data_IF_014043549357
#
_entry.id   IF_014043549357
#
_cell.length_a   1.000
_cell.length_b   1.000
_cell.length_c   1.000
_cell.angle_alpha   90.00
_cell.angle_beta   90.00
_cell.angle_gamma   90.00
#
_symmetry.space_group_name_H-M   'P 1'
#
loop_
_entity.id
_entity.type
_entity.pdbx_description
1 polymer ?
#
# COMPACT_ATOMS: atom_id res chain seq x y z
N UNK A 1 -79.33 49.92 16.99
CA UNK A 1 -79.17 48.53 16.27
C UNK A 1 -77.63 48.35 16.60
N UNK A 2 -77.33 47.44 17.56
CA UNK A 2 -75.77 46.71 17.01
C UNK A 2 -75.35 45.87 16.11
N UNK A 3 -74.85 46.06 14.97
CA UNK A 3 -74.70 45.47 14.18
C UNK A 3 -72.92 44.51 14.57
N UNK A 4 -73.42 43.20 14.70
CA UNK A 4 -72.63 42.06 15.39
C UNK A 4 -72.00 40.74 14.04
N UNK A 5 -70.64 40.57 14.82
CA UNK A 5 -69.95 39.73 13.77
C UNK A 5 -70.64 38.20 14.32
N UNK A 6 -71.30 37.06 12.98
CA UNK A 6 -71.56 36.43 12.89
C UNK A 6 -71.61 34.92 12.06
N UNK A 7 -71.69 33.99 11.97
CA UNK A 7 -71.42 32.70 10.78
C UNK A 7 -72.67 31.95 10.55
N UNK A 8 -73.01 32.00 9.44
CA UNK A 8 -74.04 31.27 9.23
C UNK A 8 -73.49 30.07 9.47
N UNK A 9 -74.88 28.88 10.10
CA UNK A 9 -74.64 27.93 10.52
C UNK A 9 -74.78 26.90 9.41
N UNK A 10 -74.93 27.10 8.82
CA UNK A 10 -75.37 26.13 7.42
C UNK A 10 -74.32 26.38 6.37
N UNK A 11 -74.00 27.24 5.92
CA UNK A 11 -72.49 27.19 4.88
C UNK A 11 -71.23 27.90 5.43
N UNK A 12 -71.12 28.20 6.96
CA UNK A 12 -70.13 28.51 7.41
C UNK A 12 -69.33 30.03 6.90
N UNK A 13 -70.13 30.74 6.24
CA UNK A 13 -69.97 32.32 5.88
C UNK A 13 -70.10 32.79 6.91
N UNK A 14 -68.83 33.73 6.95
CA UNK A 14 -69.14 35.14 7.70
C UNK A 14 -69.91 35.92 7.35
N UNK A 15 -70.67 36.31 8.62
CA UNK A 15 -72.10 37.70 7.93
C UNK A 15 -71.59 38.06 8.79
N UNK A 16 -72.58 39.65 9.12
CA UNK A 16 -72.87 40.65 9.54
C UNK A 16 -74.82 40.49 10.61
N UNK A 17 -74.96 40.30 11.19
CA UNK A 17 -76.46 40.76 11.24
C UNK A 17 -77.11 41.22 12.39
N UNK A 18 -77.89 41.73 12.71
CA UNK A 18 -78.54 42.96 13.26
C UNK A 18 -79.38 42.31 14.74
N UNK A 19 -78.16 42.13 15.94
CA UNK A 19 -78.79 41.61 17.27
C UNK A 19 -80.02 41.64 17.77
N UNK A 20 -80.85 42.94 17.39
CA UNK A 20 -82.27 42.94 17.95
C UNK A 20 -83.06 41.96 16.84
N UNK A 21 -82.70 41.36 16.03
CA UNK A 21 -83.63 40.73 15.20
C UNK A 21 -83.47 38.99 15.62
N UNK A 22 -84.83 38.42 15.49
CA UNK A 22 -84.53 37.00 15.72
C UNK A 22 -84.21 35.78 14.61
N UNK A 23 -84.47 36.29 13.24
CA UNK A 23 -84.40 35.56 12.47
C UNK A 23 -83.61 36.69 11.01
N UNK A 24 -82.87 35.99 10.53
CA UNK A 24 -82.37 36.57 8.83
C UNK A 24 -82.03 35.43 7.94
N UNK A 25 -81.99 36.02 7.12
CA UNK A 25 -80.92 34.96 5.46
C UNK A 25 -80.12 35.87 5.51
N UNK A 26 -78.95 34.41 5.02
CA UNK A 26 -77.91 33.92 4.74
C UNK A 26 -77.56 34.88 3.55
N UNK A 27 -76.99 35.64 3.50
CA UNK A 27 -76.54 36.44 1.50
C UNK A 27 -76.05 35.82 0.75
N UNK A 28 -74.97 34.52 1.36
CA UNK A 28 -73.94 33.92 0.65
C UNK A 28 -74.81 32.33 0.35
N UNK A 29 -75.67 31.80 0.98
CA UNK A 29 -76.32 30.56 0.42
C UNK A 29 -78.20 30.71 0.70
N UNK A 30 -78.57 31.83 1.21
CA UNK A 30 -80.51 32.04 0.91
C UNK A 30 -80.73 31.09 2.00
N UNK A 31 -80.33 30.21 3.15
CA UNK A 31 -81.10 29.85 3.34
C UNK A 31 -81.06 30.70 4.97
N UNK A 32 -82.75 30.85 5.80
CA UNK A 32 -82.92 31.28 6.72
C UNK A 32 -82.24 30.95 7.68
N UNK A 33 -81.77 31.56 8.86
CA UNK A 33 -81.05 31.20 10.30
C UNK A 33 -81.83 32.07 11.09
N UNK A 34 -81.60 31.46 12.52
CA UNK A 34 -81.78 32.23 13.88
C UNK A 34 -80.80 33.14 14.16
N UNK A 35 -80.84 34.51 14.62
CA UNK A 35 -79.83 35.45 14.69
C UNK A 35 -79.16 35.19 15.78
N UNK A 36 -79.41 34.45 17.04
CA UNK A 36 -78.63 34.26 18.30
C UNK A 36 -77.88 32.73 17.61
N UNK A 37 -78.37 32.11 17.11
CA UNK A 37 -78.03 30.87 16.44
C UNK A 37 -76.29 30.89 15.56
N UNK A 38 -76.55 32.04 15.16
CA UNK A 38 -75.65 32.64 13.84
C UNK A 38 -74.19 33.35 15.16
N UNK A 39 -74.81 34.06 15.72
CA UNK A 39 -74.12 35.09 16.50
C UNK A 39 -73.25 33.82 17.73
N UNK A 40 -73.75 32.62 18.09
CA UNK A 40 -73.07 32.01 18.99
C UNK A 40 -72.48 30.54 18.07
N UNK A 41 -72.26 30.29 17.08
CA UNK A 41 -71.81 29.86 16.28
C UNK A 41 -70.09 30.67 15.87
N UNK A 42 -70.40 31.76 15.43
CA UNK A 42 -69.11 32.94 15.22
C UNK A 42 -68.39 32.69 16.36
N UNK A 43 -69.13 32.45 17.46
CA UNK A 43 -67.90 32.77 19.12
C UNK A 43 -67.56 31.54 19.24
N UNK A 44 -68.11 30.65 19.07
CA UNK A 44 -67.70 29.01 19.14
C UNK A 44 -66.44 28.69 18.12
N UNK A 45 -66.51 29.12 16.70
CA UNK A 45 -65.60 28.67 16.12
C UNK A 45 -64.40 29.64 16.39
N UNK A 46 -64.74 31.07 16.75
CA UNK A 46 -63.55 31.80 17.09
C UNK A 46 -62.73 31.41 18.71
N UNK A 47 -63.48 30.89 19.21
CA UNK A 47 -63.21 30.70 20.56
C UNK A 47 -62.09 29.22 20.29
N UNK A 48 -62.59 28.28 19.84
CA UNK A 48 -62.03 27.22 19.03
C UNK A 48 -60.63 27.22 18.69
N UNK A 49 -60.41 28.28 17.82
CA UNK A 49 -59.17 29.07 17.24
C UNK A 49 -57.84 29.60 18.21
N UNK A 50 -58.41 29.54 19.39
CA UNK A 50 -57.73 30.74 20.23
C UNK A 50 -57.88 29.49 21.15
N UNK A 51 -57.74 28.37 21.15
CA UNK A 51 -57.51 27.38 22.37
C UNK A 51 -56.47 26.48 21.69
N UNK A 52 -55.27 27.34 21.26
CA UNK A 52 -53.81 26.69 21.50
C UNK A 52 -53.89 26.83 22.76
N UNK A 53 -54.39 25.71 23.92
CA UNK A 53 -53.56 25.31 25.21
C UNK A 53 -51.98 25.27 24.74
N UNK A 54 -50.88 25.82 25.55
CA UNK A 54 -49.27 25.39 25.53
C UNK A 54 -49.41 24.28 26.36
N UNK A 55 -50.33 23.79 25.62
CA UNK A 55 -49.59 21.87 25.76
C UNK A 55 -48.60 21.76 24.92
N UNK A 56 -47.54 21.22 25.48
CA UNK A 56 -46.08 20.95 24.40
C UNK A 56 -46.15 20.90 23.51
N UNK A 57 -46.08 21.90 22.24
CA UNK A 57 -45.59 21.90 21.00
C UNK A 57 -44.50 20.90 20.96
N UNK A 58 -45.00 19.41 21.08
CA UNK A 58 -43.92 18.58 20.34
C UNK A 58 -43.30 18.84 18.95
N UNK A 59 -42.78 20.05 19.10
CA UNK A 59 -42.40 20.83 17.57
C UNK A 59 -41.29 19.56 17.30
N UNK A 60 -41.39 18.61 16.69
CA UNK A 60 -40.28 17.84 16.27
C UNK A 60 -39.46 18.21 15.10
N UNK A 61 -39.17 19.93 14.90
CA UNK A 61 -38.32 20.53 14.35
C UNK A 61 -37.11 21.16 14.78
N UNK A 62 -36.15 19.94 15.35
CA UNK A 62 -35.29 20.27 15.71
C UNK A 62 -34.15 19.01 15.63
N UNK A 63 -33.45 18.60 14.89
CA UNK A 63 -33.00 17.00 15.32
C UNK A 63 -32.34 16.94 16.62
N UNK A 64 -32.38 16.64 17.67
CA UNK A 64 -31.74 16.61 18.90
C UNK A 64 -29.99 16.22 18.73
N UNK A 65 -29.19 16.80 19.28
CA UNK A 65 -27.62 16.76 18.93
C UNK A 65 -27.44 15.32 19.42
N UNK A 66 -28.20 14.41 20.15
CA UNK A 66 -27.92 12.95 20.50
C UNK A 66 -28.15 11.90 19.16
N UNK A 67 -29.49 12.78 18.91
CA UNK A 67 -30.24 11.70 17.09
C UNK A 67 -29.56 11.96 16.00
N UNK A 68 -28.47 13.37 15.86
CA UNK A 68 -27.61 13.37 15.08
C UNK A 68 -25.84 12.69 15.20
N UNK A 69 -26.14 12.90 16.54
CA UNK A 69 -24.61 11.83 16.72
C UNK A 69 -24.88 10.27 16.43
N UNK A 70 -26.09 9.99 16.80
CA UNK A 70 -26.27 8.44 16.22
C UNK A 70 -26.06 8.36 14.91
N UNK A 71 -27.23 9.33 13.95
CA UNK A 71 -26.75 9.13 12.60
C UNK A 71 -25.02 9.43 11.58
N UNK A 72 -24.29 10.58 12.74
CA UNK A 72 -22.70 10.61 12.12
C UNK A 72 -22.12 9.02 12.70
N UNK A 73 -22.74 8.32 13.80
CA UNK A 73 -21.91 6.85 13.68
C UNK A 73 -22.62 5.96 12.69
N UNK A 74 -23.86 5.93 12.70
CA UNK A 74 -24.16 4.90 11.60
C UNK A 74 -23.75 4.81 10.23
N UNK A 75 -23.78 6.44 9.83
CA UNK A 75 -22.87 6.96 8.59
C UNK A 75 -20.98 6.66 8.70
N UNK A 76 -20.58 6.21 9.78
CA UNK A 76 -19.33 5.67 10.49
C UNK A 76 -19.23 4.20 10.02
N UNK A 77 -19.89 3.34 10.52
CA UNK A 77 -20.14 2.26 10.22
C UNK A 77 -20.54 1.57 8.65
N UNK A 78 -21.57 2.49 8.03
CA UNK A 78 -21.47 2.34 6.60
C UNK A 78 -20.53 3.19 5.65
N UNK A 79 -19.53 3.82 6.11
CA UNK A 79 -18.27 4.30 5.25
C UNK A 79 -18.18 5.51 4.74
N UNK A 80 -19.66 6.08 5.30
CA UNK A 80 -20.07 7.28 4.83
C UNK A 80 -19.71 8.96 5.65
N UNK A 81 -18.10 8.55 5.43
CA UNK A 81 -17.28 9.38 6.18
C UNK A 81 -17.90 10.84 6.00
N UNK A 82 -17.84 11.24 4.77
CA UNK A 82 -18.03 12.67 4.40
C UNK A 82 -19.14 13.05 5.41
N UNK A 83 -20.07 12.44 5.06
CA UNK A 83 -21.55 12.36 5.80
C UNK A 83 -21.60 12.55 7.38
N UNK A 84 -20.86 11.47 7.76
CA UNK A 84 -20.54 11.65 9.52
C UNK A 84 -20.32 12.88 9.68
N UNK A 85 -19.10 13.40 8.58
CA UNK A 85 -18.13 14.45 9.12
C UNK A 85 -19.34 15.82 9.38
N UNK A 86 -20.55 16.22 8.54
CA UNK A 86 -21.36 17.06 8.54
C UNK A 86 -22.54 16.72 9.45
N UNK A 87 -22.91 15.66 9.56
CA UNK A 87 -23.42 15.67 11.11
C UNK A 87 -23.06 15.63 12.56
N UNK A 88 -21.50 15.15 12.72
CA UNK A 88 -20.84 15.80 14.21
C UNK A 88 -20.79 17.28 13.62
N UNK A 89 -20.49 18.27 12.24
CA UNK A 89 -20.59 19.48 12.62
C UNK A 89 -22.12 20.31 12.98
N UNK A 90 -22.75 19.66 12.41
CA UNK A 90 -24.10 20.14 13.14
C UNK A 90 -24.38 19.63 14.70
N UNK A 91 -23.82 18.44 15.25
CA UNK A 91 -24.18 18.81 16.73
C UNK A 91 -22.92 19.42 17.47
N UNK A 92 -22.15 20.16 16.49
CA UNK A 92 -21.09 20.77 17.59
C UNK A 92 -21.31 22.43 17.43
N UNK A 93 -22.29 22.83 16.76
CA UNK A 93 -22.68 23.79 16.10
C UNK A 93 -23.92 24.17 17.31
N UNK A 94 -24.29 22.64 18.05
CA UNK A 94 -25.49 22.86 18.94
C UNK A 94 -24.78 22.76 20.38
N UNK A 95 -23.89 21.77 20.34
CA UNK A 95 -23.14 21.56 21.62
C UNK A 95 -21.74 21.60 20.99
N UNK A 96 -21.11 22.95 21.11
CA UNK A 96 -19.34 23.19 20.81
C UNK A 96 -18.45 22.61 21.78
N UNK A 97 -19.02 22.01 22.92
CA UNK A 97 -18.04 21.04 23.75
C UNK A 97 -18.92 19.55 24.44
N UNK A 98 -18.99 18.80 22.81
CA UNK A 98 -19.18 17.79 23.14
C UNK A 98 -18.46 16.65 22.46
N UNK A 99 -17.58 16.19 23.23
CA UNK A 99 -16.73 15.49 23.54
C UNK A 99 -16.92 14.36 22.38
N UNK A 100 -18.24 13.95 22.35
CA UNK A 100 -18.24 12.24 21.56
C UNK A 100 -18.36 13.00 19.78
N UNK A 101 -18.99 14.03 19.61
CA UNK A 101 -19.17 14.47 18.24
C UNK A 101 -17.42 14.80 17.85
N UNK A 102 -16.54 15.26 18.65
CA UNK A 102 -15.13 15.42 18.32
C UNK A 102 -14.49 14.17 17.89
N UNK A 103 -15.15 13.20 18.70
CA UNK A 103 -14.20 11.62 18.70
C UNK A 103 -14.66 11.04 17.67
N UNK A 104 -16.31 11.62 17.32
CA UNK A 104 -17.20 10.78 16.25
C UNK A 104 -16.12 11.55 14.79
N UNK A 105 -15.96 12.70 14.56
CA UNK A 105 -15.80 13.96 13.86
C UNK A 105 -13.74 13.51 13.57
N UNK A 106 -13.36 12.90 14.55
CA UNK A 106 -12.04 12.33 14.20
C UNK A 106 -12.13 11.05 13.30
N UNK A 107 -13.21 10.23 13.74
CA UNK A 107 -12.98 8.65 12.42
C UNK A 107 -12.94 8.82 11.59
N UNK A 108 -14.06 10.15 11.34
CA UNK A 108 -14.59 11.00 10.19
C UNK A 108 -13.39 10.98 8.74
N UNK A 109 -12.71 11.80 9.70
CA UNK A 109 -11.66 12.29 9.01
C UNK A 109 -10.39 11.27 9.17
N UNK A 110 -10.27 10.20 9.77
CA UNK A 110 -9.37 9.72 9.50
C UNK A 110 -10.33 8.39 8.26
N UNK A 111 -11.49 8.34 8.12
CA UNK A 111 -12.07 7.37 7.80
C UNK A 111 -11.91 6.04 8.41
N UNK A 112 -11.85 5.87 9.42
CA UNK A 112 -12.31 4.83 10.26
C UNK A 112 -13.79 5.04 10.88
N UNK A 113 -13.91 3.49 10.72
CA UNK A 113 -15.71 3.37 11.17
C UNK A 113 -15.96 2.39 12.65
N UNK A 114 -14.67 2.21 13.45
CA UNK A 114 -15.21 2.05 15.02
C UNK A 114 -13.75 2.30 15.82
N UNK A 115 -13.90 2.59 17.16
CA UNK A 115 -12.90 3.51 17.69
C UNK A 115 -11.44 2.56 18.16
N UNK A 116 -11.60 1.21 18.04
CA UNK A 116 -10.27 0.02 17.44
C UNK A 116 -9.81 0.48 16.61
N UNK A 117 -10.34 0.97 15.24
CA UNK A 117 -9.63 1.27 14.39
C UNK A 117 -8.28 2.70 14.63
N UNK A 118 -8.98 3.21 15.17
CA UNK A 118 -7.65 4.34 16.09
C UNK A 118 -6.42 3.53 16.61
N UNK A 119 -6.70 2.89 17.21
CA UNK A 119 -5.32 2.08 17.87
C UNK A 119 -4.44 1.41 16.68
N UNK A 120 -4.65 0.99 15.90
CA UNK A 120 -4.05 0.77 14.45
C UNK A 120 -3.92 1.33 13.36
N UNK A 121 -4.17 2.85 13.51
CA UNK A 121 -4.20 3.71 11.88
C UNK A 121 -2.63 4.19 12.20
N UNK A 122 -2.01 4.87 10.94
CA UNK A 122 -1.04 5.25 11.28
C UNK A 122 -0.77 6.98 11.40
N UNK A 123 -1.38 7.48 11.62
CA UNK A 123 -1.48 9.11 12.11
C UNK A 123 -1.50 8.87 14.00
N UNK A 124 -0.68 9.69 14.40
CA UNK A 124 -0.44 9.79 15.70
C UNK A 124 -1.53 10.88 16.06
N UNK A 125 -2.73 9.94 16.54
CA UNK A 125 -3.86 10.83 16.96
C UNK A 125 -3.93 11.97 17.94
N UNK A 126 -2.79 11.92 18.95
CA UNK A 126 -2.54 13.08 20.05
C UNK A 126 -2.01 14.16 19.23
N UNK A 127 -1.66 14.21 18.07
CA UNK A 127 -1.14 15.09 17.38
C UNK A 127 -2.16 16.40 16.54
N UNK A 128 -3.64 15.32 16.09
CA UNK A 128 -4.62 15.71 15.70
C UNK A 128 -5.02 16.75 16.73
N UNK A 129 -5.92 18.06 16.14
CA UNK A 129 -6.32 19.26 17.02
C UNK A 129 -7.54 18.75 17.76
N UNK A 130 -8.40 18.16 16.55
CA UNK A 130 -9.84 17.24 17.31
C UNK A 130 -9.79 16.00 18.26
N UNK A 131 -8.87 15.34 18.24
CA UNK A 131 -8.68 14.74 18.80
C UNK A 131 -8.20 15.26 20.74
N UNK A 132 -7.13 16.04 20.57
CA UNK A 132 -7.29 17.81 21.75
C UNK A 132 -8.69 18.18 22.01
N UNK A 133 -9.29 18.24 21.45
CA UNK A 133 -10.78 18.89 21.76
C UNK A 133 -11.58 17.37 21.92
N UNK A 134 -11.38 16.21 21.64
CA UNK A 134 -12.29 15.25 22.36
C UNK A 134 -11.89 15.04 23.54
N UNK A 135 -10.38 14.65 23.90
CA UNK A 135 -10.05 14.89 25.04
C UNK A 135 -10.22 15.23 26.44
N UNK A 136 -9.96 17.25 25.67
CA UNK A 136 -10.04 18.48 26.47
C UNK A 136 -11.87 18.52 27.20
N UNK A 137 -12.77 18.08 26.35
CA UNK A 137 -14.40 18.46 26.74
C UNK A 137 -14.86 16.64 27.23
N UNK A 138 -13.99 15.84 27.10
CA UNK A 138 -14.32 14.38 27.56
C UNK A 138 -14.68 14.28 29.18
N UNK A 139 -16.01 13.27 29.50
CA UNK A 139 -15.96 13.36 30.91
C UNK A 139 -14.85 12.24 31.55
N UNK A 140 -14.80 12.24 33.25
CA UNK A 140 -13.81 11.43 33.58
C UNK A 140 -13.78 9.92 32.83
N UNK A 141 -14.82 9.07 32.31
CA UNK A 141 -14.59 7.92 31.76
C UNK A 141 -14.40 7.87 30.54
N UNK A 142 -14.63 8.76 29.76
CA UNK A 142 -14.45 9.32 28.06
C UNK A 142 -12.91 9.71 27.58
N UNK A 143 -12.29 10.47 29.45
CA UNK A 143 -11.47 10.79 29.00
C UNK A 143 -10.08 9.17 29.02
N UNK A 144 -10.45 8.36 30.10
CA UNK A 144 -9.97 7.60 30.52
C UNK A 144 -9.55 6.54 29.21
N UNK A 145 -11.06 6.31 28.41
CA UNK A 145 -11.00 5.80 27.40
C UNK A 145 -10.03 6.35 25.94
N UNK A 146 -10.06 7.30 25.71
CA UNK A 146 -9.06 7.84 25.12
C UNK A 146 -7.96 8.02 24.78
N UNK A 147 -7.43 8.40 26.51
CA UNK A 147 -6.28 8.16 26.64
C UNK A 147 -5.51 6.85 26.50
N UNK A 148 -6.55 5.64 27.09
CA UNK A 148 -6.24 4.28 26.66
C UNK A 148 -6.04 4.07 25.10
N UNK A 149 -6.39 4.70 24.23
CA UNK A 149 -6.84 4.63 22.86
C UNK A 149 -5.63 5.38 22.14
N UNK A 150 -5.06 6.35 22.99
CA UNK A 150 -3.87 6.94 22.38
C UNK A 150 -2.74 6.35 22.81
N UNK A 151 -2.91 5.75 23.76
CA UNK A 151 -1.18 4.94 24.60
C UNK A 151 -1.21 3.83 23.18
N UNK A 152 -2.45 2.93 23.13
CA UNK A 152 -2.56 1.66 21.93
C UNK A 152 -2.09 2.47 20.57
N UNK A 153 -2.32 3.38 20.47
CA UNK A 153 -2.36 4.15 18.76
C UNK A 153 -0.62 4.53 18.68
N UNK A 154 -0.06 5.01 20.10
CA UNK A 154 1.71 4.91 20.25
C UNK A 154 2.20 3.66 20.14
N UNK A 155 1.76 2.68 20.94
CA UNK A 155 2.32 1.56 21.09
C UNK A 155 2.79 0.97 19.50
N UNK A 156 1.03 0.81 18.59
CA UNK A 156 1.08 0.51 17.93
C UNK A 156 2.37 0.84 16.69
N UNK A 157 2.40 2.23 16.46
CA UNK A 157 3.04 2.95 15.41
C UNK A 157 4.82 3.10 15.60
N UNK A 158 4.58 3.18 17.23
CA UNK A 158 5.95 2.72 17.33
C UNK A 158 6.77 1.56 17.45
N UNK A 159 6.10 -0.05 17.27
CA UNK A 159 6.38 -1.36 16.60
C UNK A 159 5.92 -1.31 15.33
N UNK A 160 5.18 -0.44 14.63
CA UNK A 160 5.32 -0.25 13.03
C UNK A 160 6.84 0.13 13.02
N UNK A 161 7.29 1.56 13.31
CA UNK A 161 8.68 2.28 12.80
C UNK A 161 9.78 1.09 13.22
N UNK A 162 9.23 0.63 14.62
CA UNK A 162 10.46 -0.30 15.07
C UNK A 162 10.86 -1.40 13.52
N UNK A 163 9.89 -2.36 12.98
CA UNK A 163 9.67 -3.49 12.15
C UNK A 163 9.87 -2.45 10.72
N UNK A 164 9.62 -1.29 10.44
CA UNK A 164 10.06 -0.70 9.08
C UNK A 164 11.48 -0.40 9.12
N UNK A 165 12.24 -0.05 10.40
CA UNK A 165 13.86 0.63 10.89
C UNK A 165 14.71 -0.75 10.40
N UNK A 166 14.05 -2.23 10.91
CA UNK A 166 14.39 -3.16 10.91
C UNK A 166 14.69 -4.29 9.41
N UNK A 167 13.91 -3.69 8.92
CA UNK A 167 13.41 -3.84 7.41
C UNK A 167 14.15 -3.20 6.67
N UNK A 168 14.58 -1.57 6.86
CA UNK A 168 14.88 -0.65 5.89
C UNK A 168 16.30 -1.01 5.19
N UNK A 169 16.31 -1.19 4.33
CA UNK A 169 17.30 -1.38 2.80
C UNK A 169 18.62 -0.88 2.45
N UNK A 170 16.78 0.58 2.00
CA UNK A 170 17.61 1.80 1.22
C UNK A 170 17.49 2.92 2.81
N UNK A 171 19.02 4.10 1.91
CA UNK A 171 19.43 5.39 2.44
C UNK A 171 17.43 6.01 2.95
N UNK A 172 16.93 5.85 1.90
CA UNK A 172 15.38 7.11 1.85
C UNK A 172 14.53 6.11 2.99
N UNK A 173 14.40 4.53 3.08
CA UNK A 173 14.11 4.13 3.89
C UNK A 173 14.12 4.71 5.37
N UNK A 174 15.58 4.21 5.86
CA UNK A 174 15.80 4.67 6.81
C UNK A 174 15.54 5.71 7.00
N UNK A 175 15.78 7.01 6.32
CA UNK A 175 15.21 8.25 6.35
C UNK A 175 13.87 9.02 6.89
N UNK A 176 13.21 8.20 6.00
CA UNK A 176 11.87 8.25 6.20
C UNK A 176 11.30 7.49 7.92
N UNK A 177 11.56 6.15 7.95
CA UNK A 177 11.96 5.92 9.41
C UNK A 177 12.25 7.06 10.44
N UNK A 178 13.14 7.58 10.19
CA UNK A 178 13.61 8.48 11.22
C UNK A 178 12.64 9.62 11.43
N UNK A 179 11.84 10.15 10.61
CA UNK A 179 11.05 11.61 10.27
C UNK A 179 9.70 10.62 11.31
N UNK A 180 9.20 9.84 11.19
CA UNK A 180 8.57 9.07 11.83
C UNK A 180 8.41 8.73 12.82
N UNK A 181 9.95 8.53 13.56
CA UNK A 181 9.87 8.39 14.95
C UNK A 181 10.13 9.99 15.20
N UNK A 182 10.32 11.72 15.09
CA UNK A 182 10.50 12.51 15.60
C UNK A 182 8.99 13.07 16.10
N UNK A 183 7.68 12.15 15.37
CA UNK A 183 6.42 12.46 15.68
C UNK A 183 6.02 11.87 16.96
N UNK A 184 6.50 11.27 17.51
CA UNK A 184 6.48 10.33 18.93
C UNK A 184 7.77 10.29 19.81
N UNK A 185 8.91 11.63 19.47
CA UNK A 185 10.17 11.45 19.92
C UNK A 185 10.02 11.33 21.61
N UNK A 186 8.74 11.90 22.40
CA UNK A 186 8.77 12.10 23.61
C UNK A 186 8.13 10.15 24.24
N UNK A 187 7.74 9.46 23.14
CA UNK A 187 7.66 7.58 23.54
C UNK A 187 8.40 6.90 23.69
N UNK A 188 9.49 6.36 24.21
CA UNK A 188 9.88 5.81 24.89
C UNK A 188 11.43 5.81 24.21
N UNK A 189 12.06 5.26 23.35
CA UNK A 189 13.81 5.48 22.76
C UNK A 189 13.70 5.89 21.52
N UNK A 190 11.97 6.62 20.79
CA UNK A 190 11.78 7.23 19.42
C UNK A 190 13.45 7.87 19.08
N UNK A 191 13.24 8.82 20.28
CA UNK A 191 13.96 9.96 19.84
C UNK A 191 15.52 9.44 19.66
N UNK A 192 16.11 8.35 19.89
CA UNK A 192 17.13 7.65 20.03
C UNK A 192 17.20 6.84 18.45
N UNK A 193 16.39 6.33 18.26
CA UNK A 193 15.83 5.51 17.40
C UNK A 193 16.24 6.46 16.10
N UNK A 194 15.50 7.60 15.89
CA UNK A 194 15.22 8.25 15.22
C UNK A 194 16.59 8.98 14.82
N UNK A 195 17.54 9.36 15.66
CA UNK A 195 19.24 9.71 15.49
C UNK A 195 19.83 8.48 14.97
N UNK A 196 19.54 7.52 15.07
CA UNK A 196 20.70 6.30 14.55
C UNK A 196 19.81 5.87 13.39
N UNK A 197 18.61 5.97 13.04
CA UNK A 197 18.35 5.73 11.11
C UNK A 197 18.54 6.99 10.75
N UNK A 198 18.87 8.11 11.35
CA UNK A 198 19.06 9.53 10.30
C UNK A 198 20.63 9.33 10.13
N UNK A 199 21.72 8.85 11.22
CA UNK A 199 23.36 8.80 10.81
C UNK A 199 23.18 7.27 10.04
N UNK A 200 22.31 6.85 10.33
CA UNK A 200 22.97 5.28 9.23
C UNK A 200 22.50 5.05 7.96
N UNK A 201 21.11 6.27 7.97
CA UNK A 201 20.14 6.37 6.27
C UNK A 201 21.25 7.42 5.96
N UNK A 202 21.89 8.71 6.20
CA UNK A 202 23.13 9.19 5.97
C UNK A 202 24.41 9.00 4.88
N UNK A 203 24.90 8.13 6.01
CA UNK A 203 26.46 7.05 6.01
C UNK A 203 25.93 6.20 4.78
N UNK A 204 24.57 5.75 4.64
CA UNK A 204 24.29 4.83 3.70
C UNK A 204 24.30 5.46 1.85
N UNK A 205 23.60 6.71 2.33
CA UNK A 205 23.82 7.64 1.18
C UNK A 205 24.94 8.03 0.84
N UNK A 206 25.58 8.61 1.30
CA UNK A 206 26.99 8.82 1.22
C UNK A 206 28.04 7.71 0.41
N UNK A 207 28.29 6.32 1.04
CA UNK A 207 28.51 5.30 0.51
C UNK A 207 27.77 5.06 -0.67
N UNK A 208 26.68 4.59 -1.43
CA UNK A 208 26.21 5.13 -2.13
C UNK A 208 26.01 5.87 -3.33
N UNK A 209 26.48 7.33 -3.18
CA UNK A 209 27.25 8.23 -4.02
C UNK A 209 28.45 7.64 -4.44
N UNK A 210 29.62 7.53 -3.31
CA UNK A 210 30.60 7.09 -3.73
C UNK A 210 30.80 5.98 -4.82
N UNK A 211 29.83 4.78 -4.23
CA UNK A 211 29.97 4.00 -5.23
C UNK A 211 29.70 3.99 -6.88
N UNK A 212 28.70 4.98 -7.14
CA UNK A 212 28.67 5.71 -8.03
C UNK A 212 29.01 6.37 -8.94
N UNK A 213 29.45 7.25 -8.54
CA UNK A 213 30.79 7.61 -9.07
C UNK A 213 32.23 6.79 -9.11
N UNK A 214 32.29 6.05 -8.64
CA UNK A 214 33.57 5.22 -8.79
C UNK A 214 32.91 3.75 -10.12
N UNK A 215 31.86 3.45 -9.94
CA UNK A 215 31.42 3.19 -11.13
C UNK A 215 31.33 3.32 -12.03
N UNK A 216 30.83 5.07 -12.06
CA UNK A 216 30.97 5.70 -13.92
C UNK A 216 32.71 5.66 -14.36
N UNK A 217 33.12 6.06 -13.01
CA UNK A 217 34.64 6.52 -13.36
C UNK A 217 35.44 5.18 -14.32
N UNK A 218 35.01 3.85 -13.69
CA UNK A 218 35.55 2.63 -13.64
C UNK A 218 34.71 2.20 -15.08
N UNK A 219 33.44 2.33 -15.73
CA UNK A 219 32.72 2.42 -16.85
C UNK A 219 33.67 3.17 -18.26
N UNK A 220 34.06 4.60 -17.57
CA UNK A 220 34.74 5.42 -18.52
C UNK A 220 35.90 4.39 -18.84
N UNK A 221 36.59 4.00 -18.10
CA UNK A 221 38.27 3.38 -18.20
C UNK A 221 38.28 1.92 -18.79
N UNK A 222 36.96 1.60 -18.95
CA UNK A 222 36.51 0.04 -19.59
C UNK A 222 36.62 0.15 -20.89
N UNK A 223 35.36 1.12 -21.12
CA UNK A 223 35.16 1.73 -22.80
C UNK A 223 36.82 1.89 -23.19
N UNK A 224 37.83 3.46 -22.51
CA UNK A 224 39.04 3.56 -23.25
C UNK A 224 39.78 2.51 -23.16
N UNK A 225 39.95 1.30 -22.65
CA UNK A 225 40.47 0.09 -22.30
C UNK A 225 40.45 -0.88 -23.49
N UNK A 226 38.87 -1.28 -23.35
CA UNK A 226 38.24 -2.29 -24.63
C UNK A 226 38.94 -1.61 -26.28
N UNK A 227 38.57 -0.24 -26.44
CA UNK A 227 39.22 0.46 -27.72
C UNK A 227 40.55 0.31 -27.97
N UNK A 228 41.50 -0.07 -26.95
CA UNK A 228 43.39 -0.81 -27.26
C UNK A 228 43.14 -1.67 -27.08
N UNK A 229 42.43 -2.65 -26.48
CA UNK A 229 42.65 -4.11 -26.48
C UNK A 229 42.53 -4.96 -27.96
N UNK A 230 40.93 -4.65 -28.13
CA UNK A 230 40.63 -5.20 -29.46
C UNK A 230 41.57 -5.34 -30.93
N UNK A 231 42.60 -4.13 -31.12
CA UNK A 231 42.99 -4.07 -32.38
C UNK A 231 44.48 -5.24 -31.64
N UNK A 232 44.50 -5.01 -30.75
CA UNK A 232 45.78 -5.69 -30.33
C UNK A 232 46.09 -7.19 -30.60
N UNK A 233 44.44 -7.84 -29.68
CA UNK A 233 43.74 -8.94 -29.81
C UNK A 233 44.23 -9.48 -31.33
N UNK A 234 43.34 -8.26 -31.70
CA UNK A 234 42.93 -9.23 -33.30
C UNK A 234 44.51 -9.61 -33.95
N UNK A 235 45.18 -8.54 -34.07
CA UNK A 235 46.50 -8.53 -34.55
C UNK A 235 47.05 -9.78 -34.22
N UNK A 236 47.18 -10.15 -32.50
CA UNK A 236 48.36 -11.80 -32.39
C UNK A 236 47.31 -12.76 -32.84
N UNK A 237 45.87 -12.56 -33.00
CA UNK A 237 45.28 -13.64 -33.15
C UNK A 237 45.47 -14.01 -35.26
N UNK A 238 45.90 -12.79 -35.89
CA UNK A 238 45.94 -12.58 -37.30
C UNK A 238 47.65 -13.16 -37.40
N UNK A 239 48.15 -13.33 -36.43
CA UNK A 239 49.90 -13.64 -36.58
C UNK A 239 49.90 -15.28 -36.67
N UNK A 240 49.15 -15.65 -35.14
CA UNK A 240 48.89 -17.20 -34.88
C UNK A 240 47.62 -17.78 -36.06
N UNK A 241 46.94 -17.52 -36.87
CA UNK A 241 46.38 -17.84 -37.75
C UNK A 241 47.32 -18.37 -39.11
N UNK A 242 47.93 -17.26 -39.31
CA UNK A 242 49.43 -17.21 -40.44
C UNK A 242 50.16 -18.72 -40.13
N UNK A 243 51.19 -18.11 -38.46
CA UNK A 243 51.74 -19.31 -38.22
C UNK A 243 51.13 -20.94 -38.68
N UNK A 244 49.43 -20.85 -38.24
CA UNK A 244 49.32 -21.90 -38.03
C UNK A 244 48.70 -23.11 -40.08
N UNK A 245 49.34 -21.87 -40.49
CA UNK A 245 48.72 -21.90 -42.18
C UNK A 245 50.20 -22.50 -42.27
N UNK A 246 50.90 -21.45 -42.16
CA UNK A 246 52.70 -21.94 -42.50
C UNK A 246 52.98 -23.21 -42.38
N UNK A 247 52.83 -23.59 -40.93
CA UNK A 247 52.93 -24.88 -40.63
C UNK A 247 51.93 -26.56 -40.94
N UNK A 248 51.18 -26.02 -41.55
CA UNK A 248 50.23 -26.94 -42.10
C UNK A 248 50.78 -26.81 -43.43
N UNK A 249 50.89 -25.95 -44.45
CA UNK A 249 52.15 -26.10 -45.50
C UNK A 249 52.91 -26.66 -45.49
N UNK A 250 54.17 -27.19 -44.78
CA UNK A 250 55.33 -27.41 -44.12
C UNK A 250 55.01 -28.80 -43.83
N UNK A 251 53.83 -29.31 -43.20
CA UNK A 251 53.33 -30.11 -42.82
C UNK A 251 52.35 -31.31 -44.41
N UNK A 252 52.11 -30.52 -44.82
CA UNK A 252 51.48 -31.02 -46.41
C UNK A 252 52.56 -31.75 -47.31
N UNK A 253 53.93 -30.60 -47.29
CA UNK A 253 54.73 -30.76 -48.60
C UNK A 253 55.74 -31.96 -48.20
N UNK A 254 55.96 -31.92 -46.53
CA UNK A 254 56.53 -33.76 -45.59
C UNK A 254 55.78 -34.69 -46.36
N UNK A 255 54.49 -34.22 -46.50
CA UNK A 255 53.34 -35.90 -46.61
C UNK A 255 53.79 -36.34 -48.11
N UNK A 256 53.84 -35.21 -48.65
CA UNK A 256 54.19 -35.22 -50.17
C UNK A 256 55.50 -36.00 -50.70
N UNK A 257 56.29 -35.33 -49.59
CA UNK A 257 57.46 -36.17 -49.84
C UNK A 257 58.07 -37.66 -49.75
N UNK A 258 57.04 -38.10 -48.83
CA UNK A 258 57.12 -39.54 -48.07
C UNK A 258 56.29 -40.18 -48.96
N UNK A 259 55.64 -39.59 -49.59
CA UNK A 259 54.37 -40.54 -50.44
C UNK A 259 54.52 -41.44 -51.75
N UNK A 260 55.87 -40.79 -52.02
CA UNK A 260 56.63 -41.96 -53.13
C UNK A 260 56.97 -42.90 -52.59
N UNK A 261 57.05 -43.20 -51.06
CA UNK A 261 57.60 -44.42 -50.14
C UNK A 261 55.98 -45.40 -50.02
N UNK A 262 55.04 -44.25 -49.48
CA UNK A 262 54.27 -44.66 -49.09
C UNK A 262 52.39 -45.80 -50.14
N UNK A 263 53.22 -44.73 -51.12
CA UNK A 263 52.20 -45.47 -52.40
C UNK A 263 52.53 -46.84 -53.05
N UNK A 264 53.51 -46.98 -52.69
CA UNK A 264 54.55 -48.52 -53.25
C UNK A 264 53.83 -49.38 -52.18
N UNK A 265 53.95 -49.36 -50.56
CA UNK A 265 53.33 -49.64 -49.50
C UNK A 265 51.71 -49.81 -49.37
N UNK A 266 51.36 -49.28 -49.86
CA UNK A 266 49.17 -49.08 -49.97
C UNK A 266 49.11 -50.17 -50.83
N UNK A 267 49.72 -49.81 -52.08
CA UNK A 267 49.80 -50.84 -53.00
C UNK A 267 50.08 -52.20 -53.00
N UNK A 268 51.04 -52.56 -51.78
CA UNK A 268 51.36 -53.74 -51.31
C UNK A 268 50.46 -54.80 -50.69
N UNK A 269 50.41 -53.01 -49.56
CA UNK A 269 49.13 -53.62 -48.41
C UNK A 269 47.98 -53.80 -48.75
N UNK A 270 47.11 -53.76 -49.69
CA UNK A 270 46.17 -53.85 -50.35
C UNK A 270 46.09 -55.36 -51.65
N UNK A 271 47.18 -55.76 -52.27
CA UNK A 271 47.48 -56.71 -52.95
C UNK A 271 47.45 -58.29 -51.81
N UNK A 272 47.88 -57.88 -50.58
CA UNK A 272 48.43 -58.98 -49.73
C UNK A 272 46.85 -59.29 -48.54
N UNK A 273 46.37 -58.48 -48.38
CA UNK A 273 45.28 -58.09 -47.56
C UNK A 273 43.84 -57.84 -47.64
N UNK A 274 43.37 -57.54 -49.42
CA UNK A 274 42.32 -57.90 -49.55
C UNK A 274 41.09 -59.23 -49.76
N UNK A 275 42.12 -60.33 -49.43
CA UNK A 275 41.33 -61.42 -49.26
C UNK A 275 40.86 -61.95 -48.14
N UNK A 276 41.10 -60.97 -47.05
CA UNK A 276 41.35 -61.66 -45.56
C UNK A 276 39.80 -60.59 -44.69
N UNK A 277 38.82 -59.63 -45.67
CA UNK A 277 38.53 -58.80 -44.92
C UNK A 277 36.92 -59.29 -45.05
N UNK A 278 36.56 -60.43 -45.82
CA UNK A 278 35.23 -60.95 -45.72
C UNK A 278 34.70 -61.68 -44.97
N UNK A 279 35.76 -62.20 -44.02
CA UNK A 279 35.23 -63.36 -42.89
C UNK A 279 35.06 -62.90 -41.51
N UNK A 280 34.65 -61.07 -41.52
CA UNK A 280 34.69 -60.71 -40.41
C UNK A 280 33.48 -60.24 -39.67
N UNK A 281 32.98 -60.00 -40.64
CA UNK A 281 31.05 -59.32 -40.49
C UNK A 281 29.86 -60.22 -39.98
N UNK A 282 29.94 -61.44 -39.39
CA UNK A 282 29.24 -62.41 -38.91
C UNK A 282 29.23 -62.74 -37.21
N UNK A 283 29.55 -62.07 -36.53
CA UNK A 283 29.38 -62.08 -35.07
C UNK A 283 29.44 -61.28 -34.03
N UNK A 284 28.73 -60.41 -34.62
CA UNK A 284 28.26 -59.41 -33.73
C UNK A 284 26.84 -58.97 -33.62
N UNK A 285 26.32 -59.84 -33.98
CA UNK A 285 24.31 -59.63 -33.56
C UNK A 285 23.69 -60.48 -32.77
N UNK A 286 24.40 -60.10 -31.54
CA UNK A 286 23.49 -61.38 -30.18
C UNK A 286 23.56 -59.78 -29.09
N UNK A 287 22.39 -59.52 -28.47
CA UNK A 287 22.13 -58.72 -27.03
C UNK A 287 21.50 -57.54 -26.74
N UNK A 288 20.34 -57.30 -27.20
CA UNK A 288 19.46 -55.53 -26.49
C UNK A 288 19.07 -56.40 -25.90
N UNK A 289 18.52 -55.65 -25.04
CA UNK A 289 17.59 -55.49 -23.91
C UNK A 289 17.35 -55.18 -22.36
N UNK A 290 17.51 -54.02 -22.00
CA UNK A 290 16.79 -53.64 -20.64
C UNK A 290 16.36 -52.31 -20.83
N UNK A 291 14.89 -52.02 -20.35
CA UNK A 291 14.21 -50.75 -20.49
C UNK A 291 14.04 -50.19 -19.09
N UNK A 292 14.84 -50.58 -17.92
CA UNK A 292 14.69 -50.33 -16.51
C UNK A 292 15.90 -49.57 -15.94
N UNK A 293 17.09 -49.40 -17.06
CA UNK A 293 18.47 -48.98 -16.45
C UNK A 293 18.32 -47.46 -16.83
N UNK A 294 17.29 -47.13 -17.63
CA UNK A 294 17.52 -45.50 -18.39
C UNK A 294 16.56 -44.54 -17.14
N UNK A 295 15.43 -45.17 -17.13
CA UNK A 295 14.16 -44.89 -16.46
C UNK A 295 14.68 -44.58 -14.65
N UNK A 296 15.83 -45.52 -13.67
CA UNK A 296 16.44 -45.18 -12.27
C UNK A 296 17.51 -44.08 -12.69
N UNK A 297 17.78 -44.08 -13.63
CA UNK A 297 18.75 -42.83 -13.65
C UNK A 297 18.34 -41.03 -13.76
N UNK A 298 17.11 -41.37 -14.09
CA UNK A 298 16.09 -40.08 -14.41
C UNK A 298 15.48 -39.33 -13.31
N UNK A 299 15.31 -40.44 -12.43
CA UNK A 299 14.63 -40.08 -11.32
C UNK A 299 15.89 -39.93 -10.13
N UNK A 300 16.69 -39.81 -10.23
CA UNK A 300 17.99 -39.95 -9.28
C UNK A 300 18.69 -37.94 -9.92
N UNK A 301 18.38 -37.98 -10.42
CA UNK A 301 18.53 -36.50 -10.79
C UNK A 301 17.63 -35.18 -10.62
N UNK A 302 16.53 -36.02 -10.59
CA UNK A 302 15.59 -34.97 -10.28
C UNK A 302 15.24 -34.72 -8.77
N UNK A 303 15.01 -35.91 -8.15
CA UNK A 303 15.23 -35.52 -6.42
C UNK A 303 16.52 -34.66 -5.79
N UNK A 304 17.94 -34.40 -6.50
CA UNK A 304 18.78 -33.80 -5.99
C UNK A 304 18.37 -32.23 -6.39
N UNK A 305 18.29 -31.93 -7.73
CA UNK A 305 18.11 -30.63 -7.85
C UNK A 305 16.94 -30.00 -7.01
N UNK A 306 15.78 -30.41 -6.81
CA UNK A 306 14.97 -30.37 -5.51
C UNK A 306 15.40 -29.99 -3.85
N UNK A 307 15.91 -30.79 -3.87
CA UNK A 307 16.61 -30.77 -2.50
C UNK A 307 17.48 -29.37 -2.63
N UNK A 308 18.55 -28.85 -3.28
CA UNK A 308 19.25 -28.41 -3.41
C UNK A 308 18.37 -26.83 -3.63
N UNK A 309 17.34 -26.75 -4.46
CA UNK A 309 16.64 -25.49 -4.57
C UNK A 309 16.34 -25.06 -2.99
N UNK A 310 15.49 -26.36 -2.46
CA UNK A 310 15.04 -26.07 -0.94
C UNK A 310 15.87 -25.50 0.07
N UNK A 311 17.18 -25.99 0.41
CA UNK A 311 17.73 -25.71 0.96
C UNK A 311 18.85 -23.98 0.58
N UNK A 312 18.82 -23.73 -0.63
CA UNK A 312 18.93 -22.14 -0.86
C UNK A 312 17.92 -21.77 -0.67
N UNK A 313 16.55 -21.97 -1.20
CA UNK A 313 15.59 -21.04 0.03
C UNK A 313 15.18 -20.27 1.12
N UNK A 314 15.72 -21.68 2.11
CA UNK A 314 15.74 -21.73 3.76
C UNK A 314 16.78 -20.53 4.22
N UNK A 315 18.49 -20.61 3.21
CA UNK A 315 19.16 -19.54 3.55
C UNK A 315 19.14 -18.71 3.60
N UNK A 316 18.14 -18.10 3.04
CA UNK A 316 17.62 -16.71 2.24
C UNK A 316 16.64 -16.07 2.96
N UNK A 317 16.09 -16.84 4.10
CA UNK A 317 15.33 -16.25 4.80
C UNK A 317 15.74 -16.12 6.67
N UNK A 318 17.05 -16.59 6.67
CA UNK A 318 17.45 -16.62 7.74
C UNK A 318 18.84 -15.29 7.73
N UNK A 319 19.40 -15.09 6.33
CA UNK A 319 20.16 -13.93 6.14
C UNK A 319 19.53 -12.14 6.16
N UNK A 320 18.69 -12.29 6.64
CA UNK A 320 17.80 -10.91 6.35
C UNK A 320 18.15 -9.94 7.34
N UNK A 321 18.10 -10.22 8.48
CA UNK A 321 18.89 -9.45 9.92
C UNK A 321 20.42 -9.16 9.84
N UNK A 322 21.30 -9.99 9.30
CA UNK A 322 22.77 -10.22 9.09
C UNK A 322 22.71 -8.98 8.01
N UNK A 323 22.23 -8.71 6.79
CA UNK A 323 22.29 -8.49 5.82
C UNK A 323 23.09 -6.51 6.15
N UNK A 324 22.40 -6.09 7.18
CA UNK A 324 22.56 -4.96 7.16
C UNK A 324 23.72 -4.38 7.57
N UNK A 325 24.53 -5.19 8.81
CA UNK A 325 26.13 -4.57 9.04
C UNK A 325 27.08 -5.46 8.05
N UNK A 326 26.67 -6.78 7.17
CA UNK A 326 27.32 -7.12 5.80
C UNK A 326 27.14 -6.26 4.50
N UNK A 327 26.00 -5.40 4.65
CA UNK A 327 26.19 -4.77 3.47
C UNK A 327 27.08 -3.22 3.70
N UNK A 328 27.07 -2.71 5.07
CA UNK A 328 28.13 -1.59 5.17
C UNK A 328 29.72 -2.03 5.24
N UNK A 329 30.03 -3.28 5.26
CA UNK A 329 31.24 -4.23 5.29
C UNK A 329 31.54 -4.46 4.43
N UNK A 330 30.80 -5.13 3.22
CA UNK A 330 30.67 -5.06 1.74
C UNK A 330 30.54 -4.26 0.92
N UNK A 331 29.99 -2.84 1.28
CA UNK A 331 30.44 -1.82 0.41
C UNK A 331 31.43 -1.25 0.78
N UNK A 332 31.95 -1.56 2.39
CA UNK A 332 33.20 -0.71 2.84
C UNK A 332 34.61 -1.85 2.43
N UNK A 333 34.32 -3.03 2.02
CA UNK A 333 35.33 -4.14 0.89
C UNK A 333 35.23 -3.70 -0.27
N UNK A 334 34.35 -3.56 -1.30
CA UNK A 334 33.94 -3.24 -2.62
C UNK A 334 34.67 -1.70 -2.59
N UNK A 335 34.33 -0.67 -1.45
CA UNK A 335 34.95 0.50 -1.65
C UNK A 335 36.70 0.53 -1.19
N UNK A 336 36.72 -0.72 -0.29
CA UNK A 336 38.55 -0.80 -0.64
C UNK A 336 38.94 -1.73 -1.56
N UNK A 337 38.37 -2.54 -2.16
CA UNK A 337 38.76 -3.19 -3.79
C UNK A 337 38.82 -2.56 -4.61
N UNK A 338 37.45 -1.57 -4.84
CA UNK A 338 37.83 -0.41 -5.55
C UNK A 338 38.77 0.07 -5.87
N UNK A 339 39.50 1.11 -4.39
CA UNK A 339 40.49 1.84 -4.07
C UNK A 339 41.75 1.33 -4.75
N UNK A 340 41.56 0.04 -4.34
CA UNK A 340 42.56 -0.70 -4.46
C UNK A 340 43.08 -1.12 -6.14
N UNK A 341 41.80 -1.18 -7.09
CA UNK A 341 41.87 -1.43 -8.17
C UNK A 341 42.33 -0.15 -8.61
N UNK A 342 41.84 0.87 -8.09
CA UNK A 342 42.36 2.32 -8.85
C UNK A 342 44.17 2.61 -8.93
N UNK A 343 44.25 2.28 -7.41
CA UNK A 343 45.64 2.52 -7.24
C UNK A 343 46.73 1.41 -8.22
N UNK A 344 46.12 0.37 -8.67
CA UNK A 344 46.98 -0.09 -9.63
C UNK A 344 46.79 0.18 -11.09
N UNK A 345 45.89 0.72 -11.29
CA UNK A 345 46.43 1.51 -12.85
C UNK A 345 46.34 3.07 -12.86
N UNK A 346 47.14 3.29 -11.90
CA UNK A 346 48.03 4.68 -11.69
C UNK A 346 49.56 4.12 -12.37
#
# INVERSE_FOLDING_TARGET
>A
MSIVSARCPTCNGDITVDNAKDAGICNYCGNPFIVEKAINHYHTHYNVTNNYNADVINTYSGATPQALLKRAQLCLEDGDFEIAEEYCEKVLDMEPTNAQAYLCMLMAILNITDKKGLTTCETIINNHNVFKRALQFADADLKRELEALSNDNLEYNYNNYVDRMRNASLASELLAVSESFLDIDYYKDSRALSEHCSIKGNKLHEATAKINELEQFTSEKREKSAVVAHPIIAGIFAVLVILLFILGTCLFVSILTESHQILTYIICFILIYAPHFIVGTVFTKACSEDLLGDILSLGFWTLGVYYSIYAVGMLFKIGKSVILKRQVSELEVKLAELEKEKANIK
#
